data_IF_576891033341
#
_entry.id   IF_576891033341
#
_cell.length_a   1.000
_cell.length_b   1.000
_cell.length_c   1.000
_cell.angle_alpha   90.00
_cell.angle_beta   90.00
_cell.angle_gamma   90.00
#
_symmetry.space_group_name_H-M   'P 1'
#
loop_
_entity.id
_entity.type
_entity.pdbx_description
1 polymer ?
#
# COMPACT_ATOMS: atom_id res chain seq x y z
N UNK A 1 -39.64 59.30 19.36
CA UNK A 1 -38.73 60.09 19.48
C UNK A 1 -37.73 59.41 20.24
N UNK A 2 -37.56 58.25 20.01
CA UNK A 2 -36.27 58.38 19.00
C UNK A 2 -34.96 57.72 20.08
N UNK A 3 -34.09 56.91 19.86
CA UNK A 3 -33.14 56.39 18.42
C UNK A 3 -32.99 55.31 18.86
N UNK A 4 -33.05 54.06 18.18
CA UNK A 4 -32.07 52.70 18.00
C UNK A 4 -31.17 52.82 17.71
N UNK A 5 -30.15 52.04 18.45
CA UNK A 5 -28.46 52.35 18.34
C UNK A 5 -28.20 50.24 17.52
N UNK A 6 -28.06 50.81 16.29
CA UNK A 6 -27.39 49.20 15.51
C UNK A 6 -26.10 49.04 16.17
N UNK A 7 -25.68 47.61 15.68
CA UNK A 7 -25.19 46.65 16.20
C UNK A 7 -23.69 46.76 15.12
N UNK A 8 -22.94 47.38 15.39
CA UNK A 8 -21.49 47.43 14.32
C UNK A 8 -20.94 45.89 14.53
N UNK A 9 -20.79 44.94 13.21
CA UNK A 9 -20.34 43.50 12.75
C UNK A 9 -18.62 44.31 13.03
N UNK A 10 -18.04 43.22 13.75
CA UNK A 10 -16.83 44.13 13.93
C UNK A 10 -15.96 42.47 12.63
N UNK A 11 -15.73 42.76 11.29
CA UNK A 11 -14.55 42.10 10.56
C UNK A 11 -13.73 41.38 10.87
N UNK A 12 -13.37 40.60 11.32
CA UNK A 12 -12.19 40.39 11.97
C UNK A 12 -11.29 40.16 10.20
N UNK A 13 -10.17 40.80 10.25
CA UNK A 13 -9.37 40.57 9.56
C UNK A 13 -8.35 39.28 9.78
N UNK A 14 -7.58 38.71 8.43
CA UNK A 14 -7.06 37.66 8.40
C UNK A 14 -5.17 37.93 8.87
N UNK A 15 -4.99 37.69 10.02
CA UNK A 15 -3.25 38.07 10.01
C UNK A 15 -2.53 38.31 8.98
N UNK A 16 -1.45 38.96 8.59
CA UNK A 16 -0.40 39.38 7.76
C UNK A 16 0.17 38.57 8.43
N UNK A 17 0.67 37.59 7.41
CA UNK A 17 1.67 36.86 7.08
C UNK A 17 3.29 37.51 7.35
N UNK A 18 4.07 38.18 8.48
CA UNK A 18 5.17 38.85 8.20
C UNK A 18 6.20 37.76 7.34
N UNK A 19 7.12 38.10 6.07
CA UNK A 19 7.79 37.79 5.66
C UNK A 19 8.95 37.61 6.55
N UNK A 20 9.48 35.99 7.13
CA UNK A 20 10.73 35.68 7.50
C UNK A 20 12.15 36.11 6.04
N UNK A 21 13.13 36.49 6.97
CA UNK A 21 14.21 36.53 5.93
C UNK A 21 14.71 35.85 5.97
N UNK A 22 15.11 35.10 4.42
CA UNK A 22 15.95 34.42 3.57
C UNK A 22 17.36 34.95 4.57
N UNK A 23 17.84 33.32 5.64
CA UNK A 23 19.46 33.26 5.93
C UNK A 23 20.26 33.23 4.60
N UNK A 24 21.04 33.74 4.28
CA UNK A 24 22.05 34.01 2.96
C UNK A 24 22.88 32.18 3.74
N UNK A 25 22.64 31.34 2.64
CA UNK A 25 23.61 29.89 2.82
C UNK A 25 25.17 30.41 2.69
N UNK A 26 25.77 30.59 3.23
CA UNK A 26 26.95 30.25 3.74
C UNK A 26 27.54 28.92 3.32
N UNK A 27 27.98 28.92 2.29
CA UNK A 27 29.19 27.62 1.66
C UNK A 27 29.56 26.92 3.08
N UNK A 28 28.29 25.72 2.94
CA UNK A 28 29.54 24.64 3.48
C UNK A 28 30.29 23.81 2.43
N UNK A 29 31.53 23.90 2.34
CA UNK A 29 32.12 23.04 2.00
C UNK A 29 32.60 21.43 1.99
N UNK A 30 31.51 20.65 1.54
CA UNK A 30 31.76 19.35 1.67
C UNK A 30 33.12 18.76 1.47
N UNK A 31 33.73 18.47 2.06
CA UNK A 31 35.27 17.65 1.80
C UNK A 31 34.63 16.44 0.94
N UNK A 32 36.17 16.41 -0.17
CA UNK A 32 36.10 15.32 -1.32
C UNK A 32 35.97 14.11 -0.97
N UNK A 33 35.41 12.71 -1.21
CA UNK A 33 35.68 11.52 -0.41
C UNK A 33 37.03 10.96 -1.28
N UNK A 34 38.06 10.79 -0.36
CA UNK A 34 39.20 10.16 -0.58
C UNK A 34 39.06 8.89 -1.40
N UNK A 35 39.98 8.73 -2.32
CA UNK A 35 39.66 7.83 -3.49
C UNK A 35 40.19 6.62 -3.11
N UNK A 36 38.91 5.53 -3.48
CA UNK A 36 39.10 4.35 -2.86
C UNK A 36 40.33 3.06 -2.95
N UNK A 37 40.66 2.58 -2.16
CA UNK A 37 41.81 1.95 -2.57
C UNK A 37 41.82 1.12 -3.82
N UNK A 38 42.75 0.81 -4.94
CA UNK A 38 42.41 -0.58 -5.89
C UNK A 38 42.59 -1.43 -5.41
N UNK A 39 42.84 -1.79 -3.96
CA UNK A 39 43.15 -3.84 -3.67
C UNK A 39 42.15 -3.95 -2.75
N UNK A 40 40.97 -3.80 -2.85
CA UNK A 40 40.00 -3.86 -1.87
C UNK A 40 39.83 -5.20 -2.18
N UNK A 41 39.96 -6.39 -2.17
CA UNK A 41 39.55 -7.99 -2.40
C UNK A 41 37.96 -8.00 -2.67
N UNK A 42 37.11 -8.21 -3.73
CA UNK A 42 36.25 -8.35 -4.23
C UNK A 42 35.44 -9.85 -3.43
N UNK A 43 34.33 -9.25 -2.66
CA UNK A 43 33.81 -10.94 -1.80
C UNK A 43 33.41 -11.04 -3.12
N UNK A 44 33.44 -12.71 -3.57
CA UNK A 44 33.31 -13.56 -4.44
C UNK A 44 31.85 -14.16 -3.71
N UNK A 45 30.53 -13.89 -4.70
CA UNK A 45 29.19 -14.21 -4.30
C UNK A 45 28.92 -15.38 -4.94
N UNK A 46 28.63 -16.68 -3.99
CA UNK A 46 28.60 -18.17 -4.36
C UNK A 46 27.47 -18.57 -5.40
N UNK A 47 28.04 -18.99 -6.38
CA UNK A 47 27.04 -19.57 -7.50
C UNK A 47 25.38 -19.64 -7.21
N UNK A 48 24.48 -19.65 -7.71
CA UNK A 48 22.81 -19.77 -7.86
C UNK A 48 23.12 -21.21 -8.25
N UNK A 49 21.73 -21.92 -6.87
CA UNK A 49 22.08 -23.48 -7.28
C UNK A 49 20.40 -23.49 -8.60
N UNK A 50 21.21 -24.18 -9.67
CA UNK A 50 20.33 -24.83 -10.66
C UNK A 50 19.18 -25.39 -10.06
N UNK A 51 17.92 -25.01 -10.68
CA UNK A 51 16.85 -25.90 -10.52
C UNK A 51 17.18 -27.10 -11.14
N UNK A 52 17.07 -28.40 -10.92
CA UNK A 52 17.28 -29.39 -11.29
C UNK A 52 15.83 -30.48 -10.33
N UNK A 53 14.80 -30.66 -11.21
CA UNK A 53 13.55 -31.38 -11.24
C UNK A 53 14.19 -32.55 -11.32
N UNK A 54 13.95 -33.21 -9.98
CA UNK A 54 14.35 -34.92 -9.69
C UNK A 54 13.12 -35.49 -9.57
N UNK A 55 13.09 -36.14 -10.69
CA UNK A 55 11.99 -37.41 -10.38
C UNK A 55 12.84 -38.34 -9.77
N UNK A 56 11.90 -38.85 -8.81
CA UNK A 56 11.73 -39.91 -8.11
C UNK A 56 10.72 -41.01 -8.47
N UNK A 57 11.64 -42.13 -9.01
CA UNK A 57 10.86 -43.52 -9.22
C UNK A 57 11.22 -43.83 -8.15
N UNK A 58 9.80 -44.80 -7.28
CA UNK A 58 9.43 -45.13 -6.01
C UNK A 58 10.01 -46.83 -6.02
N UNK A 59 9.53 -47.57 -4.98
CA UNK A 59 9.48 -48.98 -4.71
C UNK A 59 8.69 -48.69 -3.23
N UNK A 60 7.87 -50.12 -2.99
CA UNK A 60 7.77 -50.36 -1.91
C UNK A 60 6.06 -50.82 -1.20
N UNK A 61 5.15 -51.32 -2.08
CA UNK A 61 4.80 -52.38 -1.22
C UNK A 61 3.78 -52.61 0.10
N UNK A 62 2.16 -52.76 -0.09
CA UNK A 62 1.80 -53.96 0.52
C UNK A 62 0.27 -53.43 1.39
N UNK A 63 -0.50 -53.43 1.03
CA UNK A 63 -1.88 -54.40 1.15
C UNK A 63 -3.51 -54.07 0.42
N UNK A 64 -3.95 -55.20 0.31
CA UNK A 64 -5.28 -54.94 -0.09
C UNK A 64 -6.49 -54.93 0.95
N UNK A 65 -7.10 -54.10 0.94
CA UNK A 65 -8.59 -53.74 1.23
C UNK A 65 -9.48 -54.62 0.73
N UNK A 66 -10.07 -55.45 0.22
CA UNK A 66 -11.00 -56.20 -0.51
C UNK A 66 -11.74 -54.75 -0.45
N UNK A 67 -12.64 -54.33 -2.02
CA UNK A 67 -13.65 -53.43 -1.66
C UNK A 67 -14.36 -53.54 -3.64
N UNK A 68 -15.45 -54.45 -3.25
CA UNK A 68 -16.38 -54.71 -4.46
C UNK A 68 -16.34 -53.96 -5.60
N UNK A 69 -16.12 -54.68 -6.74
CA UNK A 69 -15.70 -54.03 -7.89
C UNK A 69 -17.06 -54.07 -8.52
N UNK A 70 -17.85 -52.75 -8.40
CA UNK A 70 -18.75 -51.86 -9.22
C UNK A 70 -17.80 -51.64 -10.64
N UNK A 71 -18.71 -52.06 -11.80
CA UNK A 71 -18.07 -52.50 -13.16
C UNK A 71 -18.35 -50.86 -13.31
N UNK A 72 -17.69 -50.09 -13.68
CA UNK A 72 -17.87 -48.47 -14.04
C UNK A 72 -17.24 -49.35 -15.73
N UNK A 73 -17.96 -48.48 -16.91
CA UNK A 73 -17.62 -48.91 -18.40
C UNK A 73 -16.50 -48.18 -18.54
N UNK A 74 -15.34 -48.70 -19.58
CA UNK A 74 -14.62 -48.26 -19.89
C UNK A 74 -14.65 -47.10 -20.36
N UNK A 75 -13.53 -46.13 -20.10
CA UNK A 75 -14.13 -44.51 -20.65
C UNK A 75 -13.10 -44.52 -22.46
N UNK A 76 -13.79 -44.25 -23.16
CA UNK A 76 -13.67 -44.41 -23.75
C UNK A 76 -12.05 -42.94 -24.50
N UNK A 77 -10.66 -44.16 -24.86
CA UNK A 77 -9.82 -43.18 -24.96
C UNK A 77 -10.09 -41.88 -26.29
N UNK A 78 -10.24 -40.57 -25.58
CA UNK A 78 -10.29 -39.73 -26.70
C UNK A 78 -9.01 -39.79 -26.95
N UNK A 79 -8.49 -39.98 -28.47
CA UNK A 79 -7.61 -39.83 -28.74
C UNK A 79 -7.48 -38.15 -29.36
N UNK A 80 -5.59 -37.74 -28.93
CA UNK A 80 -5.62 -36.15 -29.40
C UNK A 80 -5.96 -35.74 -30.49
N UNK A 81 -6.71 -35.21 -30.99
CA UNK A 81 -7.30 -34.33 -32.05
C UNK A 81 -6.14 -33.38 -32.37
N UNK A 82 -5.73 -33.38 -33.02
CA UNK A 82 -4.28 -32.45 -33.35
C UNK A 82 -5.03 -31.64 -34.54
N UNK A 83 -5.65 -30.73 -33.80
CA UNK A 83 -6.43 -29.60 -34.37
C UNK A 83 -5.20 -28.71 -35.06
N UNK A 84 -4.77 -28.38 -36.04
CA UNK A 84 -4.06 -27.58 -36.84
C UNK A 84 -4.40 -25.72 -35.83
N UNK A 85 -3.25 -25.59 -35.85
CA UNK A 85 -3.15 -24.47 -35.11
C UNK A 85 -3.14 -23.34 -35.58
N UNK A 86 -4.72 -22.58 -34.88
CA UNK A 86 -5.27 -21.49 -35.73
C UNK A 86 -4.33 -20.12 -34.76
N UNK A 87 -3.09 -19.65 -35.91
CA UNK A 87 -2.37 -18.75 -35.33
C UNK A 87 -3.53 -17.39 -34.87
N UNK A 88 -3.43 -16.81 -33.54
CA UNK A 88 -4.47 -15.98 -33.32
C UNK A 88 -3.55 -15.10 -34.10
N UNK A 89 -4.54 -14.17 -34.67
CA UNK A 89 -4.01 -12.73 -35.33
C UNK A 89 -3.45 -11.78 -34.26
N UNK A 90 -1.87 -11.54 -34.20
CA UNK A 90 -1.34 -10.24 -33.72
C UNK A 90 -1.98 -9.68 -33.25
N UNK A 91 -2.72 -8.72 -31.67
CA UNK A 91 -3.24 -7.34 -31.52
C UNK A 91 -2.71 -6.52 -32.44
N UNK A 92 -3.77 -5.49 -33.14
CA UNK A 92 -3.17 -4.39 -33.67
C UNK A 92 -2.58 -3.35 -32.50
N UNK A 93 -1.52 -3.30 -33.77
CA UNK A 93 -0.55 -2.24 -33.03
C UNK A 93 -0.98 -0.95 -32.07
N UNK A 94 -0.24 -0.92 -30.53
CA UNK A 94 -1.20 0.26 -29.93
C UNK A 94 -1.41 1.37 -30.73
N UNK A 95 -2.86 1.81 -31.14
CA UNK A 95 -2.71 2.80 -31.58
C UNK A 95 -2.74 4.09 -31.10
N UNK A 96 -1.41 5.08 -31.33
CA UNK A 96 -1.27 5.86 -30.77
C UNK A 96 -2.46 7.03 -30.24
N UNK A 97 -3.06 7.46 -29.44
CA UNK A 97 -4.38 7.75 -29.04
C UNK A 97 -3.93 9.13 -29.60
N UNK A 98 -4.33 9.82 -30.61
CA UNK A 98 -3.82 11.62 -31.30
C UNK A 98 -4.64 12.24 -29.93
N UNK A 99 -3.84 12.83 -29.19
CA UNK A 99 -4.21 14.11 -28.66
C UNK A 99 -5.23 14.67 -28.94
N UNK A 100 -6.34 15.05 -28.27
CA UNK A 100 -7.30 15.97 -29.11
C UNK A 100 -6.59 17.34 -28.72
N UNK A 101 -6.92 17.59 -29.82
CA UNK A 101 -6.35 19.22 -30.57
C UNK A 101 -7.60 20.18 -29.09
N UNK A 102 -7.08 21.30 -28.04
CA UNK A 102 -7.68 21.26 -27.55
C UNK A 102 -8.53 22.77 -28.16
N UNK A 103 -9.60 22.92 -27.67
CA UNK A 103 -10.76 23.63 -28.12
C UNK A 103 -10.19 24.96 -28.25
N UNK A 104 -10.54 25.88 -29.57
CA UNK A 104 -9.84 27.12 -29.84
C UNK A 104 -10.64 28.05 -28.37
N UNK A 105 -9.84 28.74 -27.91
CA UNK A 105 -10.18 30.06 -26.89
C UNK A 105 -9.90 28.77 -25.50
N UNK A 106 -9.49 28.24 -25.12
CA UNK A 106 -9.41 27.84 -23.66
C UNK A 106 -8.19 27.87 -23.80
N UNK A 107 -8.04 28.92 -22.44
CA UNK A 107 -6.97 29.38 -22.13
C UNK A 107 -6.05 28.30 -20.81
N UNK A 108 -5.06 27.64 -20.95
CA UNK A 108 -4.58 27.18 -19.71
C UNK A 108 -4.26 27.52 -19.32
N UNK A 109 -4.32 26.84 -17.47
CA UNK A 109 -3.57 27.48 -16.47
C UNK A 109 -4.18 29.03 -15.69
N UNK A 110 -3.39 29.72 -15.28
CA UNK A 110 -3.79 31.20 -14.86
C UNK A 110 -4.44 32.31 -15.71
N UNK A 111 -4.33 31.66 -16.90
CA UNK A 111 -5.04 32.56 -18.18
C UNK A 111 -6.97 32.39 -18.07
N UNK A 112 -6.82 30.98 -17.01
CA UNK A 112 -8.47 30.78 -16.67
C UNK A 112 -8.96 31.81 -15.67
N UNK A 113 -9.66 32.16 -15.71
CA UNK A 113 -10.72 32.77 -14.82
C UNK A 113 -11.15 32.04 -13.78
N UNK A 114 -11.54 30.79 -14.19
CA UNK A 114 -11.91 29.42 -13.93
C UNK A 114 -10.45 28.87 -12.66
N UNK A 115 -9.27 28.88 -12.83
CA UNK A 115 -8.46 28.47 -12.76
C UNK A 115 -7.88 28.87 -11.11
N UNK A 116 -8.16 27.90 -10.24
CA UNK A 116 -7.76 27.74 -8.75
C UNK A 116 -6.75 27.54 -8.43
N UNK A 117 -4.78 28.21 -9.18
CA UNK A 117 -3.83 28.17 -8.65
C UNK A 117 -3.62 26.55 -8.79
N UNK A 118 -4.39 25.86 -10.14
CA UNK A 118 -3.83 24.39 -10.35
C UNK A 118 -4.18 23.37 -9.01
N UNK A 119 -5.43 24.35 -7.94
CA UNK A 119 -6.31 23.20 -6.89
C UNK A 119 -7.26 22.64 -7.62
N UNK A 120 -7.53 21.30 -7.31
CA UNK A 120 -9.20 20.09 -7.94
C UNK A 120 -9.20 19.18 -6.51
N UNK A 121 -10.71 19.10 -6.40
CA UNK A 121 -10.96 18.25 -5.60
C UNK A 121 -11.00 16.84 -6.22
N UNK A 122 -10.74 15.68 -5.76
CA UNK A 122 -11.31 14.73 -6.47
C UNK A 122 -12.52 13.80 -5.92
N UNK A 123 -12.72 13.03 -6.93
CA UNK A 123 -14.21 12.40 -6.45
C UNK A 123 -13.95 11.51 -4.94
N UNK A 124 -12.83 11.17 -4.35
CA UNK A 124 -12.55 10.43 -3.39
C UNK A 124 -12.13 11.52 -2.42
N UNK A 125 -12.71 12.86 -2.46
CA UNK A 125 -12.51 14.01 -1.40
C UNK A 125 -11.81 14.52 -1.13
N UNK A 126 -10.40 14.22 -1.71
CA UNK A 126 -8.73 14.82 -1.85
C UNK A 126 -8.46 15.86 -2.50
N UNK A 127 -8.01 17.06 -1.74
CA UNK A 127 -7.13 18.01 -2.83
C UNK A 127 -6.43 17.47 -3.35
N UNK A 128 -6.14 17.72 -5.16
CA UNK A 128 -5.19 17.94 -5.10
C UNK A 128 -4.57 19.06 -5.99
N UNK A 129 -3.25 19.12 -6.10
CA UNK A 129 -2.33 20.56 -6.55
C UNK A 129 -1.64 20.00 -8.09
N UNK A 130 -1.34 21.16 -8.89
CA UNK A 130 -0.68 20.98 -9.74
C UNK A 130 0.69 20.75 -9.98
N UNK A 131 1.53 19.82 -9.74
CA UNK A 131 2.84 20.14 -9.53
C UNK A 131 3.64 18.97 -10.85
N UNK A 132 4.07 19.19 -11.98
CA UNK A 132 4.17 17.97 -12.86
C UNK A 132 5.40 17.59 -12.45
N UNK A 133 6.63 18.12 -11.58
CA UNK A 133 7.80 17.83 -11.51
C UNK A 133 8.02 17.05 -10.43
N UNK A 134 7.04 17.02 -9.75
CA UNK A 134 7.14 16.03 -8.21
C UNK A 134 7.16 14.83 -8.69
N UNK A 135 7.92 13.78 -7.74
CA UNK A 135 8.03 12.34 -7.94
C UNK A 135 6.92 11.53 -8.01
N UNK A 136 6.05 12.28 -6.69
CA UNK A 136 4.49 11.19 -7.02
C UNK A 136 3.30 12.29 -7.77
N UNK A 137 3.70 13.03 -8.95
CA UNK A 137 2.60 13.35 -9.67
C UNK A 137 2.05 12.31 -10.68
N UNK A 138 0.92 12.16 -10.94
CA UNK A 138 -0.03 11.39 -11.64
C UNK A 138 0.20 11.87 -12.93
N UNK A 139 -0.10 10.99 -14.01
CA UNK A 139 -0.19 11.28 -15.53
C UNK A 139 -0.49 12.70 -16.08
N UNK A 140 -1.61 13.76 -15.35
CA UNK A 140 -1.88 15.12 -15.15
C UNK A 140 -1.10 15.92 -14.46
N UNK A 141 -0.35 15.80 -13.55
CA UNK A 141 1.13 16.49 -13.01
C UNK A 141 0.41 16.76 -11.58
N UNK A 142 -0.74 16.13 -11.44
CA UNK A 142 -1.73 16.32 -9.89
C UNK A 142 -0.70 15.62 -8.74
N UNK A 143 -0.43 16.17 -7.55
CA UNK A 143 -0.09 15.47 -6.27
C UNK A 143 -1.05 16.09 -5.20
N UNK A 144 -0.96 14.61 -4.59
CA UNK A 144 -2.40 15.14 -3.27
C UNK A 144 -1.49 16.17 -2.21
N UNK A 145 -2.47 17.22 -1.56
CA UNK A 145 -1.46 18.13 -0.89
C UNK A 145 -1.81 17.47 0.60
N UNK A 146 -1.88 16.65 0.64
CA UNK A 146 -1.63 16.32 2.03
C UNK A 146 -0.19 15.58 2.51
N UNK A 147 -0.05 14.96 1.63
CA UNK A 147 1.53 14.06 0.80
C UNK A 147 2.64 15.42 1.04
N UNK A 148 2.21 16.62 0.12
CA UNK A 148 3.29 17.77 0.02
C UNK A 148 3.05 18.41 1.60
N UNK A 149 2.24 18.55 2.21
CA UNK A 149 2.63 19.42 3.22
C UNK A 149 2.92 18.15 4.87
N UNK A 150 2.50 17.04 4.57
CA UNK A 150 3.13 15.83 5.43
C UNK A 150 4.85 15.64 5.21
N UNK A 151 5.84 15.76 3.67
CA UNK A 151 6.84 16.34 3.05
C UNK A 151 7.39 17.31 3.82
N UNK A 152 6.58 18.39 3.74
CA UNK A 152 7.43 19.51 4.05
C UNK A 152 7.37 19.89 5.74
N UNK A 153 6.93 18.98 6.33
CA UNK A 153 6.58 18.83 7.79
C UNK A 153 7.86 17.52 8.43
N UNK A 154 8.18 16.48 7.72
CA UNK A 154 9.18 15.44 8.09
C UNK A 154 10.34 16.22 7.57
N UNK A 155 10.68 17.00 6.64
CA UNK A 155 12.20 17.46 5.75
C UNK A 155 12.15 16.83 4.83
N UNK A 156 12.03 15.68 4.28
CA UNK A 156 12.24 14.23 4.22
C UNK A 156 11.15 13.83 2.76
N UNK A 157 11.28 13.34 1.09
CA UNK A 157 10.16 12.92 1.14
C UNK A 157 9.38 11.36 1.81
N UNK A 158 8.12 11.21 1.55
CA UNK A 158 7.60 10.01 1.73
C UNK A 158 7.76 8.87 1.53
N UNK A 159 8.16 7.82 1.96
CA UNK A 159 9.10 6.74 1.30
C UNK A 159 7.85 5.71 0.60
N UNK A 160 8.21 4.95 -0.18
CA UNK A 160 6.91 3.81 -0.41
C UNK A 160 6.93 2.93 1.06
N UNK A 161 5.08 2.87 1.13
CA UNK A 161 4.43 2.36 2.43
C UNK A 161 4.18 3.21 3.16
N UNK A 162 4.79 4.54 3.39
CA UNK A 162 4.29 5.19 4.97
C UNK A 162 3.17 5.80 3.98
N UNK A 163 2.03 6.29 4.89
CA UNK A 163 0.91 6.42 4.59
C UNK A 163 0.85 8.34 5.83
N UNK A 164 0.27 9.05 5.19
CA UNK A 164 -0.73 10.02 5.89
C UNK A 164 -1.98 9.99 6.16
N UNK A 165 -2.33 10.33 7.58
CA UNK A 165 -3.33 9.65 7.87
C UNK A 165 -4.37 11.39 8.53
N UNK A 166 -5.17 11.86 8.34
CA UNK A 166 -6.04 12.64 8.84
C UNK A 166 -6.82 12.39 10.35
N UNK A 167 -6.07 13.07 10.89
CA UNK A 167 -6.95 12.72 12.63
C UNK A 167 -8.07 13.09 12.77
N UNK A 168 -8.68 14.09 12.11
CA UNK A 168 -9.55 14.49 12.01
C UNK A 168 -11.04 14.04 11.06
N UNK A 169 -10.44 12.92 10.38
CA UNK A 169 -11.25 12.70 9.47
C UNK A 169 -11.62 13.17 8.21
N UNK A 170 -11.22 14.51 8.22
CA UNK A 170 -11.58 15.29 7.58
C UNK A 170 -10.98 15.64 5.95
N UNK A 171 -10.48 14.94 5.04
CA UNK A 171 -9.69 15.14 4.02
C UNK A 171 -9.23 16.26 3.03
N UNK A 172 -10.20 17.17 3.51
CA UNK A 172 -10.09 18.98 3.07
C UNK A 172 -8.95 19.61 4.06
N UNK A 173 -8.99 19.08 5.25
CA UNK A 173 -7.74 20.19 6.70
C UNK A 173 -6.71 19.14 6.25
N UNK A 174 -5.68 19.75 5.06
CA UNK A 174 -4.39 19.39 4.92
C UNK A 174 -3.82 20.34 6.44
N UNK A 175 -3.88 21.04 7.48
CA UNK A 175 -3.17 21.60 8.10
C UNK A 175 -2.22 20.42 8.99
N UNK A 176 -1.11 20.94 8.91
CA UNK A 176 0.32 19.46 9.92
C UNK A 176 -0.11 18.98 10.65
N UNK A 177 -0.39 20.16 11.52
CA UNK A 177 -1.50 19.28 13.24
C UNK A 177 -2.23 18.58 12.80
N UNK A 178 -2.90 18.35 11.84
CA UNK A 178 -4.27 16.95 11.43
C UNK A 178 -3.70 16.16 10.86
N UNK A 179 -2.34 16.01 10.25
CA UNK A 179 -1.46 15.47 9.62
C UNK A 179 -0.84 14.63 10.55
N UNK A 180 -0.99 12.82 10.58
CA UNK A 180 0.31 12.08 10.87
C UNK A 180 0.33 11.34 10.05
N UNK A 181 1.77 11.02 10.00
CA UNK A 181 2.12 9.92 8.89
C UNK A 181 2.73 8.91 9.56
N UNK A 182 2.56 7.90 9.23
CA UNK A 182 2.15 6.12 9.61
C UNK A 182 3.35 5.34 9.07
N UNK A 183 4.21 4.30 9.71
CA UNK A 183 5.16 4.08 8.96
C UNK A 183 4.66 2.70 8.03
N UNK A 184 3.58 1.64 8.49
CA UNK A 184 3.01 1.05 7.48
C UNK A 184 1.98 0.95 7.26
N UNK A 185 1.16 0.27 5.95
CA UNK A 185 0.26 0.26 5.61
C UNK A 185 -0.89 -0.41 6.87
N UNK A 186 -0.38 -1.52 7.42
CA UNK A 186 -0.76 -1.82 9.12
C UNK A 186 -0.84 -0.84 9.96
N UNK A 187 -0.01 -0.19 10.12
CA UNK A 187 -0.14 0.83 11.38
C UNK A 187 -0.97 2.18 10.64
N UNK A 188 -1.23 2.56 9.90
CA UNK A 188 -2.54 3.49 9.48
C UNK A 188 -4.14 2.32 9.44
N UNK A 189 -3.96 1.07 9.11
CA UNK A 189 -5.14 0.25 9.11
C UNK A 189 -5.69 0.56 11.07
N UNK A 190 -4.82 0.33 11.64
CA UNK A 190 -4.99 0.30 13.68
C UNK A 190 -5.92 1.21 13.50
N UNK A 191 -5.60 2.78 13.61
CA UNK A 191 -6.41 3.71 13.67
C UNK A 191 -7.83 3.97 12.80
N UNK A 192 -8.38 2.95 12.20
CA UNK A 192 -9.51 2.30 11.41
C UNK A 192 -10.16 1.58 11.52
N UNK A 193 -9.77 0.72 13.21
CA UNK A 193 -10.09 -1.43 13.13
C UNK A 193 -10.83 -0.79 14.35
N UNK A 194 -12.47 -1.82 14.30
CA UNK A 194 -13.14 -1.41 15.61
C UNK A 194 -12.68 -2.35 16.48
N UNK A 195 -12.15 -3.73 16.10
CA UNK A 195 -11.98 -4.76 16.78
C UNK A 195 -10.10 -4.67 17.81
N UNK A 196 -10.26 -4.63 19.24
CA UNK A 196 -9.12 -4.41 19.78
C UNK A 196 -8.53 -5.77 19.62
N UNK A 197 -9.32 -6.91 19.85
CA UNK A 197 -8.55 -8.36 19.86
C UNK A 197 -7.54 -8.80 18.81
N UNK A 198 -7.61 -8.79 17.90
CA UNK A 198 -6.62 -9.18 16.66
C UNK A 198 -5.13 -8.62 17.32
N UNK A 199 -4.09 -9.18 16.86
CA UNK A 199 -2.50 -9.18 16.78
C UNK A 199 -2.24 -7.69 16.65
N UNK A 200 -1.77 -6.90 16.99
CA UNK A 200 -0.54 -5.74 16.53
C UNK A 200 0.44 -6.04 16.13
N UNK A 201 0.65 -5.23 14.62
CA UNK A 201 1.43 -5.53 13.59
C UNK A 201 3.38 -5.80 13.98
N UNK A 202 3.31 -4.99 15.40
CA UNK A 202 4.67 -5.10 16.45
C UNK A 202 4.64 -6.01 17.11
N UNK A 203 3.80 -6.90 17.42
CA UNK A 203 3.45 -7.77 18.50
C UNK A 203 4.11 -8.98 17.97
N UNK A 204 5.02 -9.55 18.06
CA UNK A 204 5.45 -10.88 17.96
C UNK A 204 4.35 -12.79 18.06
N UNK A 205 3.77 -13.07 17.16
CA UNK A 205 3.51 -13.86 17.11
C UNK A 205 3.93 -15.44 17.66
N UNK A 206 3.64 -15.33 18.99
CA UNK A 206 4.35 -16.54 20.11
C UNK A 206 3.62 -17.99 20.13
N UNK A 207 4.50 -18.89 20.33
CA UNK A 207 4.07 -20.44 20.50
C UNK A 207 3.19 -19.81 21.57
N UNK A 208 1.94 -20.86 22.21
CA UNK A 208 1.03 -21.32 23.19
C UNK A 208 0.61 -22.58 23.15
N UNK A 209 0.80 -23.22 24.76
CA UNK A 209 -0.23 -24.68 24.42
C UNK A 209 -1.61 -24.32 24.36
N UNK A 210 -1.90 -25.41 24.10
CA UNK A 210 -3.50 -25.56 23.47
C UNK A 210 -4.36 -25.84 24.96
N UNK A 211 -4.88 -24.90 25.38
CA UNK A 211 -5.94 -24.52 26.88
C UNK A 211 -6.91 -25.94 26.87
N UNK A 212 -6.69 -26.42 25.62
CA UNK A 212 -7.82 -27.92 26.24
C UNK A 212 -6.86 -28.96 27.21
N UNK A 213 -5.74 -28.85 27.27
CA UNK A 213 -4.77 -29.41 28.25
C UNK A 213 -4.30 -30.88 27.73
N UNK A 214 -4.18 -31.18 26.51
CA UNK A 214 -3.46 -32.06 25.53
C UNK A 214 -2.12 -31.97 25.21
N UNK A 215 -1.19 -30.78 25.24
CA UNK A 215 -0.12 -30.41 25.46
C UNK A 215 0.25 -30.03 24.10
N UNK A 216 -0.55 -30.30 22.78
CA UNK A 216 -0.20 -29.51 21.71
C UNK A 216 0.19 -28.22 21.77
N UNK A 217 1.51 -27.65 20.76
CA UNK A 217 1.70 -26.55 20.96
C UNK A 217 0.80 -26.00 19.93
N UNK A 218 0.60 -24.38 19.57
CA UNK A 218 0.08 -23.93 18.81
C UNK A 218 0.41 -22.12 18.48
N UNK A 219 -0.01 -21.29 17.42
CA UNK A 219 0.31 -20.23 17.82
C UNK A 219 -0.58 -19.41 18.35
N UNK A 220 -0.15 -18.11 18.93
CA UNK A 220 -1.14 -17.03 19.54
C UNK A 220 -2.03 -16.63 18.96
N UNK A 221 -1.71 -16.26 17.34
CA UNK A 221 -2.59 -15.84 16.21
C UNK A 221 -2.54 -16.35 14.96
N UNK A 222 -4.14 -16.78 14.18
CA UNK A 222 -3.99 -17.31 12.88
C UNK A 222 -3.23 -16.43 11.87
N UNK A 223 -3.56 -16.83 10.78
CA UNK A 223 -3.17 -16.09 9.42
C UNK A 223 -3.80 -14.72 9.51
N UNK A 224 -5.04 -14.68 10.02
CA UNK A 224 -6.11 -13.32 9.90
C UNK A 224 -5.69 -12.29 11.28
N UNK A 225 -4.45 -12.57 12.17
CA UNK A 225 -4.32 -11.84 13.19
C UNK A 225 -5.30 -12.28 14.48
N UNK A 226 -6.49 -13.25 14.30
CA UNK A 226 -7.55 -13.55 15.64
C UNK A 226 -6.82 -14.50 16.32
N UNK A 227 -6.93 -14.38 17.88
CA UNK A 227 -6.27 -14.87 18.93
C UNK A 227 -6.87 -16.13 18.70
N UNK A 228 -6.04 -16.85 18.88
CA UNK A 228 -6.42 -18.79 19.19
C UNK A 228 -6.36 -18.97 21.01
N UNK A 229 -6.86 -19.99 21.40
CA UNK A 229 -6.88 -20.68 22.74
C UNK A 229 -6.91 -22.19 22.63
N UNK A 230 -7.13 -22.72 21.49
CA UNK A 230 -7.07 -24.06 20.94
C UNK A 230 -6.47 -24.58 19.60
N UNK A 231 -5.66 -25.87 19.53
CA UNK A 231 -5.57 -26.06 18.30
C UNK A 231 -6.60 -26.49 17.53
N UNK A 232 -6.41 -26.92 16.47
CA UNK A 232 -7.34 -26.96 15.30
C UNK A 232 -8.32 -28.10 15.63
N UNK A 233 -9.42 -28.24 16.03
CA UNK A 233 -10.60 -29.37 16.08
C UNK A 233 -10.54 -29.48 17.67
N UNK A 234 -10.07 -28.52 18.78
CA UNK A 234 -10.34 -29.19 20.25
C UNK A 234 -10.87 -27.69 20.82
N UNK A 235 -11.93 -27.27 20.12
CA UNK A 235 -12.90 -26.27 21.22
C UNK A 235 -13.37 -27.41 22.17
N UNK A 236 -13.90 -26.98 23.25
CA UNK A 236 -14.08 -27.36 24.81
C UNK A 236 -15.29 -28.07 24.58
N UNK A 237 -16.16 -28.43 23.48
CA UNK A 237 -16.94 -29.83 23.05
C UNK A 237 -16.18 -31.11 22.92
N UNK A 238 -15.27 -30.84 22.39
CA UNK A 238 -14.50 -32.28 22.29
C UNK A 238 -13.50 -32.75 23.50
N UNK A 239 -13.70 -31.94 24.48
CA UNK A 239 -12.51 -32.64 25.35
C UNK A 239 -13.34 -33.42 26.90
N UNK A 240 -14.05 -34.11 26.59
CA UNK A 240 -14.83 -35.12 27.15
C UNK A 240 -14.94 -36.78 26.54
N UNK A 241 -14.01 -37.81 26.69
CA UNK A 241 -13.86 -38.76 26.51
C UNK A 241 -12.78 -39.49 27.61
N UNK A 242 -12.89 -39.91 28.22
CA UNK A 242 -11.68 -40.58 28.97
C UNK A 242 -12.15 -41.02 30.84
#
# INVERSE_FOLDING_TARGET
MDLERPLLGHRRTPPRWRRVPHANPAAHRVPRPRAADPDAETPHQPPRPRCGVRRLHGLGQGRPHRVLRELRPPHRESQPVSLPGRRCPAPPARVERRSAMPRKGAQPGARNHQWKGGRTIASSGYVLVKQPDHHRADSRGYVYEHILVAEQVIGRPILRGEQVHHKNHVKTDNRPENLSVKSSRAHHALEHRKRTDLRNPDEPNVAIDCACGCGQTLLKYDQENRPRRYASGHNLRSVRRG
#
